data_IF_509508862344
#
_entry.id   IF_509508862344
#
_cell.length_a   1.000
_cell.length_b   1.000
_cell.length_c   1.000
_cell.angle_alpha   90.00
_cell.angle_beta   90.00
_cell.angle_gamma   90.00
#
_symmetry.space_group_name_H-M   'P 1'
#
loop_
_entity.id
_entity.type
_entity.pdbx_description
1 polymer ?
#
# COMPACT_ATOMS: atom_id res chain seq x y z
N UNK A 1 -12.49 -2.15 16.30
CA UNK A 1 -12.41 -2.76 14.59
C UNK A 1 -12.13 -1.78 13.41
N UNK A 2 -12.21 -2.21 12.13
CA UNK A 2 -12.05 -1.17 11.16
C UNK A 2 -12.93 -0.52 10.31
N UNK A 3 -14.11 -0.48 10.94
CA UNK A 3 -14.77 0.55 10.76
C UNK A 3 -15.82 0.66 9.23
N UNK A 4 -16.02 -1.00 8.63
CA UNK A 4 -15.44 -0.96 6.98
C UNK A 4 -16.50 -0.34 6.47
N UNK A 5 -18.05 -0.63 7.04
CA UNK A 5 -19.60 0.01 6.95
C UNK A 5 -19.68 1.27 7.30
N UNK A 6 -18.66 1.99 8.02
CA UNK A 6 -19.03 3.97 7.90
C UNK A 6 -18.67 4.45 6.29
N UNK A 7 -19.77 4.66 6.00
CA UNK A 7 -19.80 5.70 4.88
C UNK A 7 -18.78 7.49 4.63
N UNK A 8 -18.26 7.48 3.83
CA UNK A 8 -17.24 8.33 3.55
C UNK A 8 -17.38 8.88 2.26
N UNK A 9 -16.86 9.79 1.77
CA UNK A 9 -16.69 10.49 0.46
C UNK A 9 -15.96 9.51 -0.77
N UNK A 10 -16.11 9.52 -1.64
CA UNK A 10 -14.97 8.64 -2.64
C UNK A 10 -15.94 8.22 -3.89
N UNK A 11 -15.16 7.62 -4.77
CA UNK A 11 -15.45 7.79 -6.15
C UNK A 11 -15.14 6.16 -6.24
N UNK A 12 -16.35 5.83 -6.80
CA UNK A 12 -16.77 4.23 -7.28
C UNK A 12 -16.67 4.06 -9.19
N UNK A 13 -15.87 3.17 -9.82
CA UNK A 13 -16.24 3.04 -10.90
C UNK A 13 -17.57 2.46 -12.23
N UNK A 14 -18.05 3.07 -12.20
CA UNK A 14 -19.37 2.57 -12.54
C UNK A 14 -19.32 2.83 -13.86
N UNK A 15 -19.67 1.60 -15.17
CA UNK A 15 -19.84 1.55 -16.31
C UNK A 15 -20.84 1.72 -16.82
N UNK A 16 -20.74 2.66 -17.63
CA UNK A 16 -21.66 3.13 -18.73
C UNK A 16 -21.73 3.30 -20.22
N UNK A 17 -22.60 3.46 -21.06
CA UNK A 17 -22.30 3.11 -22.65
C UNK A 17 -21.31 3.82 -23.15
N UNK A 18 -20.74 5.19 -22.50
CA UNK A 18 -19.62 5.84 -22.72
C UNK A 18 -17.98 5.07 -22.13
N UNK A 19 -18.02 3.99 -21.61
CA UNK A 19 -17.01 3.49 -20.84
C UNK A 19 -17.37 3.56 -19.19
N UNK A 20 -15.86 3.27 -18.86
CA UNK A 20 -15.99 2.98 -17.48
C UNK A 20 -15.84 5.13 -16.92
N UNK A 21 -16.45 5.40 -16.13
CA UNK A 21 -16.77 6.51 -15.69
C UNK A 21 -16.59 6.27 -13.49
N UNK A 22 -15.76 7.52 -13.16
CA UNK A 22 -15.62 7.67 -12.13
C UNK A 22 -16.83 8.48 -11.06
N UNK A 23 -17.83 8.08 -10.54
CA UNK A 23 -18.73 8.80 -10.24
C UNK A 23 -18.54 8.77 -8.25
N UNK A 24 -18.44 10.10 -8.35
CA UNK A 24 -18.35 10.81 -6.58
C UNK A 24 -19.51 10.63 -5.98
N UNK A 25 -19.13 10.22 -4.55
CA UNK A 25 -20.77 9.53 -3.62
C UNK A 25 -20.24 9.39 -2.07
N UNK A 26 -21.39 9.05 -1.49
CA UNK A 26 -20.93 8.46 -0.52
C UNK A 26 -21.22 7.43 -0.12
N UNK A 27 -20.01 6.73 0.04
CA UNK A 27 -19.79 4.77 -0.01
C UNK A 27 -19.47 4.71 1.30
N UNK A 28 -20.01 3.24 1.80
CA UNK A 28 -18.86 2.54 2.73
C UNK A 28 -17.76 2.68 2.33
N UNK A 29 -16.64 2.40 3.31
CA UNK A 29 -15.15 1.83 2.69
C UNK A 29 -15.13 0.97 2.09
N UNK A 30 -15.39 -0.16 2.08
CA UNK A 30 -15.01 -1.37 1.44
C UNK A 30 -15.59 -1.38 0.03
N UNK A 31 -16.19 -0.56 -0.59
CA UNK A 31 -16.75 0.08 -1.86
C UNK A 31 -15.58 0.64 -2.27
N UNK A 32 -14.75 1.10 -1.55
CA UNK A 32 -13.98 2.41 -2.17
C UNK A 32 -12.18 1.43 -1.79
N UNK A 33 -12.43 0.51 -1.29
CA UNK A 33 -11.00 -0.50 -1.75
C UNK A 33 -11.07 -0.90 -2.72
N UNK A 34 -9.84 -1.12 -3.52
CA UNK A 34 -9.16 -1.07 -4.75
C UNK A 34 -8.03 -2.28 -4.45
N UNK A 35 -7.75 -2.54 -5.75
CA UNK A 35 -6.36 -3.27 -5.56
C UNK A 35 -5.22 -2.93 -5.38
N UNK A 36 -5.35 -1.43 -5.33
CA UNK A 36 -4.31 -0.40 -5.17
C UNK A 36 -3.89 -0.36 -3.79
N UNK A 37 -5.02 -0.30 -3.38
CA UNK A 37 -4.98 -0.67 -1.86
C UNK A 37 -4.55 -1.87 -0.91
N UNK A 38 -4.88 -3.09 -0.99
CA UNK A 38 -4.76 -4.25 -1.17
C UNK A 38 -2.97 -4.79 -1.18
N UNK A 39 -2.49 -4.06 -2.64
CA UNK A 39 -1.39 -4.04 -3.10
C UNK A 39 -0.26 -3.33 -1.88
N UNK A 40 -0.65 -2.20 -2.19
CA UNK A 40 -0.11 -1.25 -0.30
C UNK A 40 0.21 -1.88 1.07
N UNK A 41 -1.04 -2.42 1.39
CA UNK A 41 -1.02 -3.01 2.20
C UNK A 41 -0.20 -3.98 2.77
N UNK A 42 -0.16 -4.72 1.36
CA UNK A 42 0.77 -6.38 1.19
C UNK A 42 1.66 -5.84 1.58
N UNK A 43 2.41 -4.45 0.81
CA UNK A 43 3.95 -4.44 0.77
C UNK A 43 4.27 -3.57 2.59
N UNK A 44 3.29 -3.21 2.80
CA UNK A 44 3.49 -2.09 3.92
C UNK A 44 3.58 -3.45 4.91
N UNK A 45 2.79 -4.33 5.43
CA UNK A 45 2.90 -4.98 6.31
C UNK A 45 3.56 -6.32 6.45
N UNK A 46 4.49 -6.69 5.51
CA UNK A 46 5.06 -7.91 5.06
C UNK A 46 6.90 -7.19 4.43
N UNK A 47 7.23 -6.01 4.35
CA UNK A 47 8.20 -5.11 4.59
C UNK A 47 8.84 -5.59 5.74
N UNK A 48 9.92 -6.20 5.89
CA UNK A 48 10.95 -6.38 7.17
C UNK A 48 10.48 -7.84 7.60
N UNK A 49 9.71 -8.00 6.96
CA UNK A 49 9.11 -10.09 7.28
C UNK A 49 9.53 -11.34 6.32
N UNK A 50 9.47 -10.43 5.17
CA UNK A 50 9.49 -11.29 4.25
C UNK A 50 10.71 -10.92 3.16
N UNK A 51 11.22 -11.33 2.66
CA UNK A 51 12.41 -10.95 1.35
C UNK A 51 12.29 -10.28 0.59
N UNK A 52 13.01 -8.79 0.51
CA UNK A 52 12.59 -7.61 0.00
C UNK A 52 12.13 -8.33 -1.71
N UNK A 53 12.88 -8.79 -2.54
CA UNK A 53 12.76 -9.79 -3.57
C UNK A 53 11.49 -9.94 -3.79
N UNK A 54 10.57 -11.19 -2.96
CA UNK A 54 9.87 -11.92 -3.04
C UNK A 54 8.41 -10.35 -3.21
N UNK A 55 8.62 -9.70 -1.93
CA UNK A 55 7.78 -8.06 -1.53
C UNK A 55 7.76 -7.53 -3.64
N UNK A 56 9.04 -7.11 -3.29
CA UNK A 56 9.39 -6.33 -5.21
C UNK A 56 8.59 -7.02 -6.63
N UNK A 57 8.94 -8.47 -6.74
CA UNK A 57 8.10 -9.13 -7.48
C UNK A 57 6.86 -9.61 -7.68
N UNK A 58 5.98 -9.48 -6.35
CA UNK A 58 5.04 -9.58 -6.64
C UNK A 58 4.24 -8.44 -6.63
N UNK A 59 4.59 -7.58 -5.99
CA UNK A 59 4.45 -6.03 -6.40
C UNK A 59 4.45 -5.19 -7.62
N UNK A 60 5.77 -6.57 -8.68
CA UNK A 60 5.80 -5.57 -9.85
C UNK A 60 6.63 -4.40 -9.64
N UNK A 61 7.66 -3.70 -8.94
CA UNK A 61 8.18 -2.91 -9.08
C UNK A 61 9.62 -3.33 -9.38
N UNK A 62 9.84 -2.65 -10.07
CA UNK A 62 11.55 -2.83 -10.74
C UNK A 62 12.74 -2.54 -10.54
N UNK A 63 12.57 -2.15 -9.36
CA UNK A 63 14.07 -1.23 -8.27
C UNK A 63 13.09 -1.30 -6.72
N UNK A 64 14.24 -1.74 -5.79
CA UNK A 64 14.26 -1.58 -4.55
C UNK A 64 13.61 -0.39 -4.09
N UNK A 65 14.40 0.49 -4.66
CA UNK A 65 13.84 2.38 -4.74
C UNK A 65 12.59 2.74 -5.02
N UNK A 66 12.07 1.82 -5.97
CA UNK A 66 10.68 2.39 -5.92
C UNK A 66 9.48 1.94 -5.34
N UNK A 67 9.96 0.46 -4.34
CA UNK A 67 8.93 -0.21 -3.51
C UNK A 67 9.26 0.65 -2.05
N UNK A 68 10.40 0.95 -1.72
CA UNK A 68 10.57 1.89 -0.67
C UNK A 68 9.87 3.45 -0.90
N UNK A 69 9.92 3.94 -2.27
CA UNK A 69 9.04 5.33 -2.04
C UNK A 69 7.59 4.86 -2.22
N UNK A 70 6.79 3.49 -2.11
CA UNK A 70 5.72 2.96 -2.11
C UNK A 70 5.01 2.87 -0.94
N UNK A 71 5.70 2.12 -0.49
CA UNK A 71 5.46 2.16 0.83
C UNK A 71 6.04 3.35 1.70
N UNK A 72 6.61 4.33 1.32
CA UNK A 72 6.58 5.21 2.68
C UNK A 72 8.16 5.72 3.01
N UNK A 73 8.72 4.89 3.11
CA UNK A 73 10.22 5.06 3.37
C UNK A 73 11.31 5.82 2.78
N UNK A 74 11.88 5.96 4.21
CA UNK A 74 13.07 7.70 3.35
C UNK A 74 14.25 6.81 3.88
N UNK A 75 15.06 7.73 3.26
CA UNK A 75 16.07 7.14 3.47
C UNK A 75 17.23 7.45 5.03
N UNK A 76 16.39 8.31 5.52
CA UNK A 76 16.48 8.45 7.30
C UNK A 76 15.43 7.76 7.97
N UNK A 77 14.55 6.74 7.70
CA UNK A 77 13.44 5.67 8.29
C UNK A 77 15.06 4.39 8.19
N UNK A 78 15.55 4.26 6.64
CA UNK A 78 16.36 3.18 6.62
C UNK A 78 17.57 2.86 7.22
N UNK A 79 18.71 4.51 7.57
CA UNK A 79 19.66 4.89 8.47
C UNK A 79 19.34 4.03 10.27
N UNK A 80 18.06 4.91 10.76
CA UNK A 80 17.90 4.37 11.91
C UNK A 80 17.86 2.70 12.24
N UNK A 81 16.69 2.28 11.34
CA UNK A 81 17.07 0.47 11.24
C UNK A 81 18.41 0.01 11.47
N UNK A 82 19.01 0.50 10.45
CA UNK A 82 20.19 -0.02 10.06
C UNK A 82 21.19 0.02 11.53
N UNK A 83 20.81 1.32 12.34
CA UNK A 83 21.83 1.43 13.43
C UNK A 83 21.13 0.18 14.62
N UNK A 84 20.18 0.61 14.60
CA UNK A 84 18.93 -0.63 15.68
C UNK A 84 19.64 -2.14 15.41
N UNK A 85 19.64 -2.61 14.16
CA UNK A 85 20.16 -3.82 14.13
C UNK A 85 21.34 -4.34 14.50
N UNK A 86 22.27 -3.08 13.99
CA UNK A 86 23.78 -3.16 14.67
C UNK A 86 24.24 -3.07 16.15
N UNK A 87 23.13 -2.36 16.46
CA UNK A 87 23.19 -2.73 18.29
C UNK A 87 22.73 -3.80 18.82
N UNK A 88 21.69 -4.39 18.23
CA UNK A 88 20.94 -6.08 18.52
C UNK A 88 21.65 -7.40 18.19
N UNK A 89 23.28 -7.23 17.33
CA UNK A 89 24.34 -8.12 16.59
C UNK A 89 25.41 -8.28 17.74
N UNK A 90 25.27 -6.71 18.93
CA UNK A 90 26.14 -6.77 19.61
C UNK A 90 25.84 -7.61 21.38
#
# INVERSE_FOLDING_TARGET
>A
MAQINEKIEGKVATVTDLGIRKEVGIYPKWQLITSHVGRRSFATNFYGKLPTSFIKDITGHGTEAMLLKYIGKTSKDTAVEAYDLMLNLK
#
